data_IF_066258767069
#
_entry.id   IF_066258767069
#
_cell.length_a   1.000
_cell.length_b   1.000
_cell.length_c   1.000
_cell.angle_alpha   90.00
_cell.angle_beta   90.00
_cell.angle_gamma   90.00
#
_symmetry.space_group_name_H-M   'P 1'
#
loop_
_entity.id
_entity.type
_entity.pdbx_description
1 polymer ?
#
# COMPACT_ATOMS: atom_id res chain seq x y z
N UNK A 1 9.69 -8.72 -27.39
CA UNK A 1 9.75 -7.12 -26.75
C UNK A 1 9.40 -7.80 -24.92
N UNK A 2 10.20 -7.37 -23.81
CA UNK A 2 10.02 -7.56 -22.92
C UNK A 2 8.34 -7.42 -22.17
N UNK A 3 7.96 -7.71 -21.52
CA UNK A 3 6.67 -7.40 -20.42
C UNK A 3 7.15 -6.40 -19.64
N UNK A 4 5.77 -5.04 -20.07
CA UNK A 4 6.16 -3.65 -18.81
C UNK A 4 5.06 -3.81 -18.52
N UNK A 5 4.99 -3.14 -17.13
CA UNK A 5 3.83 -3.68 -16.10
C UNK A 5 3.60 -2.15 -16.12
N UNK A 6 2.01 -2.10 -15.65
CA UNK A 6 1.55 -1.02 -15.22
C UNK A 6 1.00 -1.21 -13.62
N UNK A 7 1.01 -0.12 -12.79
CA UNK A 7 1.00 -0.07 -11.01
C UNK A 7 -0.20 0.90 -10.90
N UNK A 8 -0.73 0.82 -10.29
CA UNK A 8 -1.64 1.52 -9.29
C UNK A 8 -1.09 1.43 -7.87
N UNK A 9 -1.09 2.59 -7.04
CA UNK A 9 -0.68 2.85 -6.01
C UNK A 9 -1.69 3.46 -5.46
N UNK A 10 -2.51 2.91 -4.07
CA UNK A 10 -3.64 2.97 -3.92
C UNK A 10 -3.73 3.30 -2.46
N UNK A 11 -3.61 4.46 -2.27
CA UNK A 11 -3.35 5.78 -0.96
C UNK A 11 -2.08 6.31 -1.25
N UNK A 12 -2.06 6.71 -2.94
CA UNK A 12 -1.01 7.63 -3.22
C UNK A 12 -1.13 9.11 -2.74
N UNK A 13 -1.38 9.70 -2.06
CA UNK A 13 -1.35 10.66 -1.06
C UNK A 13 -0.71 10.55 0.20
N UNK A 14 -0.09 9.39 0.12
CA UNK A 14 0.34 9.35 1.64
C UNK A 14 2.02 9.83 1.11
N UNK A 15 3.13 9.97 2.74
CA UNK A 15 3.92 10.44 2.84
C UNK A 15 5.27 9.48 2.75
N UNK A 16 4.84 8.02 2.06
CA UNK A 16 5.54 6.60 1.80
C UNK A 16 5.40 6.68 0.17
N UNK A 17 4.14 7.36 -0.19
CA UNK A 17 4.75 7.08 -1.62
C UNK A 17 5.70 7.46 -2.38
N UNK A 18 6.35 8.54 -1.85
CA UNK A 18 7.52 8.78 -3.14
C UNK A 18 8.53 7.89 -2.67
N UNK A 19 8.85 7.44 -1.23
CA UNK A 19 10.35 6.44 -1.59
C UNK A 19 9.48 4.83 -2.22
N UNK A 20 8.45 4.54 -2.25
CA UNK A 20 7.51 3.33 -3.19
C UNK A 20 8.29 3.62 -4.57
N UNK A 21 8.06 4.71 -5.38
CA UNK A 21 8.43 5.56 -6.42
C UNK A 21 9.96 4.92 -6.99
N UNK A 22 10.51 5.73 -5.79
CA UNK A 22 12.43 5.56 -6.10
C UNK A 22 12.61 3.90 -5.96
N UNK A 23 11.72 2.68 -4.84
CA UNK A 23 12.44 1.97 -5.29
C UNK A 23 12.02 1.11 -6.52
N UNK A 24 10.61 1.25 -6.96
CA UNK A 24 10.13 0.97 -8.27
C UNK A 24 11.01 1.46 -8.92
N UNK A 25 11.66 2.56 -9.58
CA UNK A 25 12.65 2.83 -10.19
C UNK A 25 13.73 2.38 -10.40
N UNK A 26 14.42 2.12 -9.26
CA UNK A 26 15.86 1.28 -8.87
C UNK A 26 15.83 -0.28 -9.21
N UNK A 27 14.41 -0.52 -9.26
CA UNK A 27 14.00 -1.94 -9.74
C UNK A 27 13.57 -2.14 -10.84
N UNK A 28 14.33 -0.91 -12.04
CA UNK A 28 13.78 -1.33 -13.32
C UNK A 28 14.42 -2.57 -14.03
N UNK A 29 15.54 -3.15 -13.63
CA UNK A 29 15.72 -4.13 -14.30
C UNK A 29 15.36 -5.40 -13.88
N UNK A 30 14.59 -5.81 -12.84
CA UNK A 30 13.93 -6.94 -12.24
C UNK A 30 12.12 -6.58 -12.35
N UNK A 31 11.86 -5.64 -12.36
CA UNK A 31 10.20 -4.87 -12.61
C UNK A 31 10.20 -3.99 -13.56
N UNK A 32 10.39 -4.14 -14.81
CA UNK A 32 10.22 -2.90 -15.77
C UNK A 32 8.90 -2.78 -15.91
N UNK A 33 8.60 -0.76 -15.75
CA UNK A 33 7.26 -0.03 -15.63
C UNK A 33 7.04 0.70 -16.72
N UNK A 34 5.92 0.51 -17.29
CA UNK A 34 5.70 1.41 -18.49
C UNK A 34 4.80 2.71 -17.54
N UNK A 35 4.49 2.60 -16.62
CA UNK A 35 2.79 3.42 -16.08
C UNK A 35 2.61 3.41 -14.94
N UNK A 36 3.07 3.97 -14.41
CA UNK A 36 2.48 4.42 -12.78
C UNK A 36 1.18 5.57 -12.52
N UNK A 37 0.18 4.59 -11.55
CA UNK A 37 -1.10 5.83 -11.14
C UNK A 37 -1.07 6.06 -9.63
N UNK A 38 -1.38 6.68 -9.53
CA UNK A 38 -1.62 7.49 -8.32
C UNK A 38 -3.38 7.31 -8.20
N UNK A 39 -3.77 6.44 -6.67
CA UNK A 39 -5.06 6.39 -6.47
C UNK A 39 -5.11 7.11 -5.04
N UNK A 40 -5.88 8.26 -4.70
CA UNK A 40 -6.19 8.24 -3.60
C UNK A 40 -7.73 8.93 -3.43
N UNK A 41 -8.41 8.79 -1.80
CA UNK A 41 -10.07 9.64 -1.98
C UNK A 41 -9.63 11.04 -1.83
N UNK A 42 -8.61 11.83 -0.73
CA UNK A 42 -8.25 13.27 -0.82
C UNK A 42 -7.58 13.44 -1.93
N UNK A 43 -8.15 14.45 -2.97
CA UNK A 43 -7.84 14.52 -3.89
C UNK A 43 -5.96 16.25 -3.83
N UNK A 44 -6.63 17.05 -3.10
CA UNK A 44 -5.71 17.92 -2.04
C UNK A 44 -4.02 17.50 -1.81
N UNK A 45 -4.59 15.98 -0.79
CA UNK A 45 -3.08 15.83 -0.56
C UNK A 45 -2.31 14.94 -1.40
N UNK A 46 -2.93 14.33 -2.52
CA UNK A 46 -2.66 13.19 -3.39
C UNK A 46 -2.03 13.94 -4.30
N UNK A 47 -2.05 15.01 -4.48
CA UNK A 47 -1.80 16.66 -5.81
C UNK A 47 -0.57 16.75 -5.28
N UNK A 48 -0.24 16.81 -4.21
CA UNK A 48 1.16 17.84 -3.62
C UNK A 48 2.32 16.71 -3.43
N UNK A 49 1.99 15.58 -3.23
CA UNK A 49 2.55 14.13 -3.42
C UNK A 49 2.89 13.67 -4.88
N UNK A 50 1.73 13.77 -5.62
CA UNK A 50 1.82 13.34 -7.33
C UNK A 50 2.67 14.09 -7.73
N UNK A 51 2.71 15.50 -7.92
CA UNK A 51 3.74 16.35 -8.43
C UNK A 51 4.82 16.55 -7.98
N UNK A 52 5.46 16.49 -7.19
CA UNK A 52 6.55 15.98 -6.20
C UNK A 52 7.48 14.47 -6.85
N UNK A 53 6.56 13.75 -6.78
CA UNK A 53 6.69 12.33 -7.72
C UNK A 53 7.09 12.81 -9.85
N UNK A 54 5.84 13.44 -10.42
CA UNK A 54 5.92 13.37 -11.41
C UNK A 54 7.54 13.93 -12.03
N UNK A 55 7.72 15.39 -10.98
CA UNK A 55 9.01 16.24 -11.16
C UNK A 55 10.19 14.99 -11.02
N UNK A 56 10.25 14.37 -10.35
CA UNK A 56 11.43 13.25 -10.57
C UNK A 56 11.32 12.43 -11.05
N UNK A 57 10.26 11.52 -11.44
CA UNK A 57 9.56 10.89 -12.95
C UNK A 57 10.42 11.04 -14.19
N UNK A 58 10.00 12.30 -14.57
CA UNK A 58 10.06 13.39 -15.60
C UNK A 58 11.76 13.03 -15.54
N UNK A 59 12.63 13.77 -14.70
CA UNK A 59 14.36 13.88 -14.75
C UNK A 59 14.59 12.33 -14.43
N UNK A 60 13.99 11.03 -13.98
CA UNK A 60 15.11 10.04 -14.35
C UNK A 60 13.87 8.94 -15.01
N UNK A 61 13.14 8.83 -15.30
CA UNK A 61 12.41 7.81 -16.23
C UNK A 61 11.14 8.54 -16.89
N UNK A 62 11.67 9.19 -17.94
CA UNK A 62 10.77 10.33 -18.68
C UNK A 62 9.78 8.91 -19.64
N UNK A 63 10.42 7.87 -19.99
CA UNK A 63 9.54 6.91 -20.83
C UNK A 63 8.01 6.10 -19.35
N UNK A 64 8.31 6.43 -18.32
CA UNK A 64 7.18 5.95 -17.77
C UNK A 64 6.33 6.76 -17.38
N UNK A 65 4.77 6.62 -18.20
CA UNK A 65 3.59 7.10 -17.65
C UNK A 65 3.52 7.39 -16.66
N UNK A 66 3.21 8.67 -16.50
CA UNK A 66 1.92 8.85 -14.55
C UNK A 66 1.40 9.95 -14.93
N UNK A 67 0.28 9.32 -14.27
CA UNK A 67 -0.94 9.89 -13.78
C UNK A 67 -1.18 9.99 -12.22
N UNK A 68 -2.42 10.87 -12.04
CA UNK A 68 -3.39 10.28 -10.37
C UNK A 68 -4.15 11.01 -10.89
N UNK A 69 -5.29 10.51 -9.98
CA UNK A 69 -6.64 10.67 -10.10
C UNK A 69 -7.34 10.16 -8.59
N UNK A 70 -8.32 10.56 -8.68
CA UNK A 70 -9.44 10.24 -7.53
C UNK A 70 -10.97 9.05 -7.83
N UNK A 71 -10.38 9.38 -9.48
CA UNK A 71 -11.49 8.28 -10.10
C UNK A 71 -11.27 6.96 -9.87
N UNK A 72 -11.54 6.04 -9.48
CA UNK A 72 -11.61 4.41 -9.40
C UNK A 72 -11.45 3.88 -11.00
N UNK A 73 -12.44 4.04 -12.25
CA UNK A 73 -12.48 3.52 -13.18
C UNK A 73 -11.19 4.00 -14.07
N UNK A 74 -10.58 5.33 -13.93
CA UNK A 74 -9.21 6.28 -14.26
C UNK A 74 -8.23 5.28 -13.91
N UNK A 75 -7.86 5.36 -12.42
CA UNK A 75 -7.01 4.68 -11.69
C UNK A 75 -6.69 3.23 -12.03
N UNK A 76 -7.49 2.65 -11.72
CA UNK A 76 -7.60 1.12 -11.86
C UNK A 76 -7.52 0.30 -13.28
N UNK A 77 -7.94 1.29 -14.28
CA UNK A 77 -8.10 0.45 -15.70
C UNK A 77 -6.69 0.02 -16.02
N UNK A 78 -6.63 -0.78 -16.87
CA UNK A 78 -5.15 -1.41 -17.68
C UNK A 78 -3.92 -0.93 -16.75
N UNK A 79 -4.32 -2.04 -14.98
CA UNK A 79 -3.16 -1.97 -14.68
C UNK A 79 -2.87 -3.60 -14.39
N UNK A 80 -1.55 -3.80 -14.16
CA UNK A 80 -1.10 -5.48 -13.91
C UNK A 80 -0.91 -5.48 -12.42
N UNK A 81 -0.62 -4.77 -11.46
CA UNK A 81 -0.39 -4.53 -10.09
C UNK A 81 -0.79 -3.22 -9.25
N UNK A 82 -2.03 -3.68 -8.11
CA UNK A 82 -2.14 -2.70 -7.47
C UNK A 82 -1.26 -3.17 -6.14
N UNK A 83 -0.60 -1.82 -5.36
CA UNK A 83 0.14 -1.45 -4.52
C UNK A 83 -0.31 -0.59 -3.36
N UNK A 84 -1.24 -1.36 -2.65
CA UNK A 84 -1.97 -0.75 -1.78
C UNK A 84 -1.66 -0.72 -0.30
N UNK A 85 -1.20 0.76 0.22
CA UNK A 85 -1.06 0.76 1.57
C UNK A 85 -1.70 1.97 2.16
N UNK A 86 -3.23 2.25 2.44
CA UNK A 86 -4.18 2.95 2.57
C UNK A 86 -4.14 2.90 4.30
N UNK A 87 -4.56 3.55 4.74
CA UNK A 87 -4.65 4.13 6.01
C UNK A 87 -6.55 4.80 6.68
N UNK A 88 -7.41 4.04 7.08
CA UNK A 88 -8.55 4.15 6.86
C UNK A 88 -8.62 5.45 8.50
N UNK A 89 -9.10 6.42 8.05
CA UNK A 89 -9.19 6.99 9.47
C UNK A 89 -8.11 8.02 9.86
N UNK A 90 -7.02 8.32 9.09
CA UNK A 90 -5.40 8.22 8.81
C UNK A 90 -4.89 8.23 10.07
N UNK A 91 -3.80 9.31 10.95
CA UNK A 91 -3.48 9.31 11.85
C UNK A 91 -4.12 9.88 13.13
N UNK A 92 -5.45 10.50 12.79
CA UNK A 92 -6.39 10.87 14.16
C UNK A 92 -7.34 9.98 14.28
N UNK A 93 -7.23 9.16 13.85
CA UNK A 93 -8.02 7.64 14.19
C UNK A 93 -7.02 6.80 15.12
N UNK A 94 -5.39 7.03 14.45
CA UNK A 94 -5.03 5.91 15.22
C UNK A 94 -4.66 6.53 16.27
N UNK A 95 -4.56 7.86 16.81
CA UNK A 95 -4.19 8.66 18.13
C UNK A 95 -5.65 8.00 19.14
N UNK A 96 -6.24 7.78 18.05
CA UNK A 96 -7.61 7.51 19.57
C UNK A 96 -7.25 5.89 19.81
N UNK A 97 -6.96 4.91 18.70
CA UNK A 97 -7.08 3.45 19.04
C UNK A 97 -5.59 3.29 20.03
N UNK A 98 -5.03 4.03 20.31
CA UNK A 98 -3.65 4.13 20.58
C UNK A 98 -3.98 4.66 22.56
N UNK A 99 -4.38 5.72 22.41
CA UNK A 99 -4.83 6.39 23.68
C UNK A 99 -6.12 5.53 24.38
N UNK A 100 -7.08 5.13 23.47
CA UNK A 100 -8.28 5.00 24.67
C UNK A 100 -8.16 3.48 25.64
N UNK A 101 -7.08 2.85 24.48
CA UNK A 101 -6.90 1.41 25.99
C UNK A 101 -6.09 1.76 26.93
N UNK A 102 -5.07 3.12 26.94
CA UNK A 102 -4.39 3.59 28.06
C UNK A 102 -5.14 3.80 28.99
N UNK A 103 -6.29 4.37 29.10
CA UNK A 103 -7.41 4.93 29.81
C UNK A 103 -7.90 3.72 31.04
N UNK A 104 -7.94 2.37 30.50
CA UNK A 104 -8.07 1.12 30.64
C UNK A 104 -6.80 0.47 31.67
N UNK A 105 -5.53 1.14 31.64
CA UNK A 105 -4.44 0.48 32.07
C UNK A 105 -4.35 -0.90 30.93
N UNK A 106 -4.41 -0.47 29.65
CA UNK A 106 -4.25 -1.13 28.58
C UNK A 106 -3.26 -0.79 27.45
N UNK A 107 -2.06 -1.70 27.06
CA UNK A 107 -1.06 -0.71 26.70
C UNK A 107 -2.39 -0.49 24.86
N UNK A 108 -1.77 0.71 24.50
CA UNK A 108 -2.10 1.46 23.31
C UNK A 108 -1.27 1.10 22.20
N UNK A 109 -1.53 0.23 21.19
CA UNK A 109 -0.82 0.03 19.49
C UNK A 109 -1.16 -0.01 18.91
N UNK A 110 -1.19 -0.11 17.63
CA UNK A 110 -1.78 0.12 16.36
C UNK A 110 -2.10 -1.14 15.90
N UNK A 111 -1.21 -2.04 15.98
CA UNK A 111 -1.63 -3.48 14.95
C UNK A 111 -2.33 -4.59 16.08
N UNK A 112 -1.85 -4.32 17.15
CA UNK A 112 -2.36 -5.28 18.57
C UNK A 112 -3.41 -4.70 19.71
N UNK A 113 -4.23 -5.95 19.92
CA UNK A 113 -4.55 -5.07 21.14
C UNK A 113 -5.90 -4.41 20.74
N UNK A 114 -6.82 -4.02 21.75
CA UNK A 114 -8.02 -3.08 21.26
C UNK A 114 -7.92 -2.43 20.40
N UNK A 115 -6.55 -1.29 20.19
CA UNK A 115 -6.25 -0.59 19.22
C UNK A 115 -6.24 -1.50 17.98
N UNK A 116 -5.66 -2.34 18.09
CA UNK A 116 -5.40 -3.16 16.67
C UNK A 116 -6.46 -3.37 15.87
N UNK A 117 -7.70 -4.28 16.80
CA UNK A 117 -8.86 -4.71 16.78
C UNK A 117 -9.50 -3.02 16.24
N UNK A 118 -9.73 -2.38 16.39
CA UNK A 118 -10.15 -0.86 16.31
C UNK A 118 -10.09 -0.81 14.64
N UNK A 119 -8.65 -0.45 14.89
CA UNK A 119 -8.39 -0.35 13.59
C UNK A 119 -8.19 -1.31 12.72
N UNK A 120 -8.24 -2.52 12.37
CA UNK A 120 -8.50 -3.77 12.05
C UNK A 120 -9.88 -3.74 11.13
N UNK A 121 -10.84 -3.45 12.10
CA UNK A 121 -12.53 -3.46 11.62
C UNK A 121 -12.92 -2.25 10.25
N UNK A 122 -12.21 -1.56 10.74
CA UNK A 122 -12.23 -0.07 9.71
C UNK A 122 -11.13 -0.37 8.46
N UNK A 123 -10.06 -0.99 8.31
CA UNK A 123 -9.10 -1.26 7.34
C UNK A 123 -9.95 -2.18 6.65
N UNK A 124 -10.65 -3.32 6.91
CA UNK A 124 -11.35 -4.19 6.41
C UNK A 124 -12.04 -3.73 4.95
N UNK A 125 -13.08 -2.69 5.33
CA UNK A 125 -14.06 -2.13 4.70
C UNK A 125 -12.93 -1.71 2.92
N UNK A 126 -12.24 -0.77 3.75
CA UNK A 126 -11.37 -0.10 2.50
C UNK A 126 -10.52 -1.07 1.76
N UNK A 127 -9.74 -2.02 2.17
CA UNK A 127 -8.99 -2.65 1.54
C UNK A 127 -10.22 -3.59 0.63
N UNK A 128 -11.43 -4.17 1.04
CA UNK A 128 -12.47 -4.50 0.27
C UNK A 128 -12.47 -4.16 -1.20
N UNK A 129 -12.87 -2.57 -0.47
CA UNK A 129 -13.00 -1.54 -1.66
C UNK A 129 -12.17 -1.33 -2.79
N UNK A 130 -11.15 -1.06 -2.67
CA UNK A 130 -9.76 -1.06 -3.65
C UNK A 130 -10.14 -2.68 -4.20
N UNK A 131 -9.81 -3.72 -3.70
CA UNK A 131 -10.12 -5.10 -3.90
C UNK A 131 -11.23 -5.11 -5.30
N UNK A 132 -12.35 -4.67 -5.08
CA UNK A 132 -13.41 -4.41 -5.75
C UNK A 132 -13.63 -3.35 -6.65
N UNK A 133 -12.45 -2.77 -6.78
CA UNK A 133 -12.36 -1.71 -8.16
C UNK A 133 -11.04 -2.41 -9.19
N UNK A 134 -10.37 -2.83 -8.07
CA UNK A 134 -9.12 -3.82 -9.32
C UNK A 134 -9.92 -4.86 -9.91
N UNK A 135 -11.18 -5.65 -9.23
CA UNK A 135 -11.78 -7.06 -9.85
C UNK A 135 -12.87 -6.71 -10.83
N UNK A 136 -12.81 -5.57 -10.56
CA UNK A 136 -14.04 -4.55 -11.63
C UNK A 136 -13.59 -4.27 -13.13
N UNK A 137 -12.42 -3.54 -12.60
CA UNK A 137 -11.35 -2.98 -14.08
C UNK A 137 -10.17 -3.47 -14.68
N UNK A 138 -9.95 -4.21 -13.58
CA UNK A 138 -8.62 -4.88 -13.96
C UNK A 138 -8.36 -6.65 -13.22
N UNK A 139 -9.29 -7.16 -13.61
CA UNK A 139 -9.83 -9.00 -12.94
C UNK A 139 -8.20 -9.26 -13.00
N UNK A 140 -7.42 -9.18 -13.65
CA UNK A 140 -6.33 -10.22 -14.11
C UNK A 140 -4.97 -9.38 -13.61
N UNK A 141 -5.25 -8.20 -12.86
CA UNK A 141 -4.22 -7.49 -11.59
C UNK A 141 -4.28 -8.43 -10.23
N UNK A 142 -2.98 -8.29 -9.63
CA UNK A 142 -2.43 -8.62 -8.37
C UNK A 142 -2.58 -7.69 -7.57
N UNK A 143 -2.91 -7.46 -6.23
CA UNK A 143 -2.85 -6.77 -5.06
C UNK A 143 -1.42 -7.12 -4.53
N UNK A 144 -0.70 -6.53 -4.31
CA UNK A 144 -0.01 -6.23 -2.80
C UNK A 144 -0.31 -5.76 -1.79
N UNK A 145 -0.84 -5.96 -0.94
CA UNK A 145 -1.62 -5.24 0.18
C UNK A 145 -0.35 -5.09 1.51
N UNK A 146 -0.22 -3.84 1.52
CA UNK A 146 0.85 -3.50 2.84
C UNK A 146 -0.02 -2.47 3.38
N UNK A 147 -1.75 -3.03 3.97
CA UNK A 147 -2.15 -1.98 4.96
C UNK A 147 -2.34 -3.18 6.07
N UNK A 148 -2.05 -1.92 7.35
CA UNK A 148 -2.45 -2.81 8.65
C UNK A 148 -3.53 -2.91 9.17
N UNK A 149 -3.75 -3.72 10.22
CA UNK A 149 -3.35 -4.51 10.48
C UNK A 149 -2.80 -5.58 9.87
N UNK A 150 -1.90 -5.86 9.37
CA UNK A 150 -1.61 -6.87 8.09
C UNK A 150 -2.56 -8.74 8.46
N UNK A 151 -2.46 -9.00 9.34
CA UNK A 151 -2.66 -10.21 10.10
C UNK A 151 -3.96 -10.01 9.96
N UNK A 152 -5.13 -9.19 10.59
CA UNK A 152 -6.75 -8.81 10.59
C UNK A 152 -6.86 -8.72 9.08
N UNK A 153 -6.34 -7.76 8.40
CA UNK A 153 -6.41 -7.79 6.71
C UNK A 153 -6.53 -8.84 5.84
N UNK A 154 -5.44 -9.51 6.05
CA UNK A 154 -4.64 -11.55 5.62
C UNK A 154 -6.25 -11.91 5.34
N UNK A 155 -6.91 -12.16 6.68
CA UNK A 155 -7.95 -13.10 6.84
C UNK A 155 -8.91 -12.59 6.99
N UNK A 156 -9.16 -11.43 6.88
CA UNK A 156 -10.54 -10.83 6.41
C UNK A 156 -10.20 -10.93 4.70
N UNK A 157 -9.43 -10.58 4.14
CA UNK A 157 -9.70 -10.54 2.53
C UNK A 157 -9.53 -12.54 2.15
N UNK A 158 -9.19 -13.44 3.01
CA UNK A 158 -9.17 -15.03 2.59
C UNK A 158 -10.24 -15.05 2.97
N UNK A 159 -11.30 -14.82 4.23
CA UNK A 159 -12.82 -15.30 4.14
C UNK A 159 -13.39 -14.62 2.79
N UNK A 160 -13.36 -13.30 3.02
CA UNK A 160 -14.40 -12.34 2.20
C UNK A 160 -13.87 -12.64 0.15
N UNK A 161 -13.24 -12.88 0.02
CA UNK A 161 -12.50 -13.11 -0.90
C UNK A 161 -11.87 -13.79 -1.65
N UNK A 162 -11.84 -15.15 -1.32
CA UNK A 162 -11.34 -16.17 -1.33
C UNK A 162 -10.23 -16.20 -2.86
N UNK A 163 -10.67 -15.85 -3.47
CA UNK A 163 -10.92 -16.18 -5.46
C UNK A 163 -9.42 -14.79 -5.77
N UNK A 164 -9.64 -13.72 -4.69
CA UNK A 164 -8.95 -12.80 -5.11
C UNK A 164 -7.03 -13.11 -5.23
N UNK A 165 -7.03 -12.45 -6.40
CA UNK A 165 -5.54 -12.29 -6.74
C UNK A 165 -5.23 -11.31 -5.69
N UNK A 166 -4.73 -11.31 -4.38
CA UNK A 166 -4.19 -11.28 -3.37
C UNK A 166 -3.13 -11.24 -2.44
N UNK A 167 -2.04 -10.24 -1.98
CA UNK A 167 -0.91 -10.50 -1.57
C UNK A 167 -1.08 -9.81 -0.20
N UNK A 168 -1.05 -10.20 0.55
CA UNK A 168 -1.02 -9.52 1.67
C UNK A 168 0.55 -9.29 2.46
N UNK A 169 1.22 -8.24 2.57
CA UNK A 169 2.77 -8.39 2.98
C UNK A 169 3.17 -7.69 3.96
N UNK A 170 4.28 -7.79 4.59
CA UNK A 170 4.92 -7.00 5.75
C UNK A 170 6.07 -6.93 5.47
N UNK A 171 7.00 -5.56 6.04
CA UNK A 171 8.49 -5.40 6.00
C UNK A 171 9.49 -6.19 7.69
N UNK A 172 8.23 -6.23 8.50
CA UNK A 172 8.83 -6.48 9.87
C UNK A 172 9.86 -8.20 9.93
N UNK A 173 9.28 -9.13 8.95
CA UNK A 173 9.92 -10.28 8.68
C UNK A 173 11.41 -10.04 8.52
N UNK A 174 12.02 -9.68 7.36
CA UNK A 174 12.64 -8.64 6.55
C UNK A 174 13.70 -7.81 7.32
N UNK A 175 12.91 -7.22 8.25
CA UNK A 175 13.86 -5.81 9.37
C UNK A 175 14.72 -6.45 10.27
N UNK A 176 13.13 -7.79 10.85
CA UNK A 176 14.08 -8.59 11.99
C UNK A 176 15.72 -9.09 11.21
N UNK A 177 15.02 -10.16 10.04
CA UNK A 177 15.95 -10.60 9.77
C UNK A 177 17.84 -10.06 9.05
N UNK A 178 17.22 -8.59 8.64
CA UNK A 178 18.79 -8.22 8.50
C UNK A 178 19.38 -7.46 10.03
N UNK A 179 18.47 -7.31 11.11
CA UNK A 179 18.69 -6.79 12.44
C UNK A 179 19.57 -7.73 13.10
N UNK A 180 19.21 -9.07 13.00
CA UNK A 180 19.78 -10.67 13.37
C UNK A 180 20.78 -10.75 13.20
N UNK A 181 21.30 -10.39 11.33
CA UNK A 181 22.24 -11.22 11.08
C UNK A 181 23.20 -10.11 11.08
N UNK A 182 23.29 -8.75 11.09
CA UNK A 182 23.89 -7.76 11.74
C UNK A 182 24.09 -7.81 13.11
N UNK A 183 23.93 -8.65 13.89
CA UNK A 183 23.85 -8.94 15.58
C UNK A 183 24.63 -10.23 15.95
N UNK A 184 24.22 -10.99 14.96
CA UNK A 184 25.06 -12.47 15.46
C UNK A 184 26.56 -12.77 15.17
N UNK A 185 26.99 -11.76 14.02
CA UNK A 185 28.39 -12.13 13.46
C UNK A 185 28.64 -13.21 12.43
N UNK A 186 27.58 -14.40 12.51
CA UNK A 186 27.06 -14.83 11.64
C UNK A 186 26.85 -14.71 10.30
N UNK A 187 27.70 -14.16 9.22
CA UNK A 187 27.70 -14.56 7.92
C UNK A 187 26.85 -15.33 7.46
N UNK A 188 25.54 -15.27 7.03
CA UNK A 188 24.70 -15.78 6.64
C UNK A 188 24.57 -15.56 4.59
#
# INVERSE_FOLDING_TARGET
MEKKYSVVIAGGGSTFTPGICLLLLDHMDRFPIRKIKFYDNFAERQETIAKACEIYLKENAPEVEFAYTTDPEEAFTDVDFVMCHIRVGLYAMREKDEKIPMKYNVVGQETCGPGGIAYGMRSIGGVIEILDYMEKYSPNAWMLNYSNPAAIVAEATRRLRPDSKILNICDMPIDLEEKMANLSLIHI
#
